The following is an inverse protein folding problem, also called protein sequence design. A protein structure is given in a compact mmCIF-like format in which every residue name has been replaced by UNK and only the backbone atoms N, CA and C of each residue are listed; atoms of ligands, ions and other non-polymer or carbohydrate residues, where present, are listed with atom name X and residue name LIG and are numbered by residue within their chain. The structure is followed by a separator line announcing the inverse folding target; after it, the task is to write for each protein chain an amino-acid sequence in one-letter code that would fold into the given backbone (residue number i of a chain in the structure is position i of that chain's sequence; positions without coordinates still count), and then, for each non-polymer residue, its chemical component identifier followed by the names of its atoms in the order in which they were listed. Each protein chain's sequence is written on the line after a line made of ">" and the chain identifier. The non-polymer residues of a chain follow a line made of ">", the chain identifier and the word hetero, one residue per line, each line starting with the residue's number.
data_IF_083438593194
#
_entry.id   IF_083438593194
#
_cell.length_a   1.000
_cell.length_b   1.000
_cell.length_c   1.000
_cell.angle_alpha   90.00
_cell.angle_beta   90.00
_cell.angle_gamma   90.00
#
_symmetry.space_group_name_H-M   'P 1'
#
loop_
_entity.id
_entity.type
_entity.pdbx_description
1 polymer ?
#
# COMPACT_ATOMS: atom_id res chain seq x y z
N UNK A 1 -0.40 -16.51 13.28
CA UNK A 1 -1.79 -15.79 13.46
C UNK A 1 -1.35 -14.52 12.64
N UNK A 2 -2.17 -14.57 11.45
CA UNK A 2 -2.22 -13.18 10.46
C UNK A 2 -2.34 -12.11 11.15
N UNK A 3 -2.02 -11.71 10.49
CA UNK A 3 -1.88 -9.59 10.99
C UNK A 3 -2.71 -9.10 10.92
N UNK A 4 -3.92 -9.75 9.97
CA UNK A 4 -5.10 -8.79 10.14
C UNK A 4 -5.85 -9.02 11.25
N UNK A 5 -5.47 -10.27 12.31
CA UNK A 5 -6.72 -10.95 12.90
C UNK A 5 -5.77 -10.07 14.20
N UNK A 6 -5.06 -9.59 14.54
CA UNK A 6 -4.10 -9.02 15.35
C UNK A 6 -4.33 -7.23 15.11
N UNK A 7 -4.16 -6.66 13.53
CA UNK A 7 -5.27 -5.82 13.60
C UNK A 7 -6.59 -5.29 14.77
N UNK A 8 -6.99 -6.44 14.18
CA UNK A 8 -8.58 -6.42 14.66
C UNK A 8 -8.60 -6.61 15.97
N UNK A 9 -7.78 -7.47 17.10
CA UNK A 9 -7.69 -7.50 18.15
C UNK A 9 -7.24 -5.96 18.48
N UNK A 10 -6.55 -5.63 17.95
CA UNK A 10 -5.83 -4.34 18.67
C UNK A 10 -7.19 -3.02 18.58
N UNK A 11 -7.83 -3.69 17.86
CA UNK A 11 -8.87 -2.39 17.25
C UNK A 11 -8.15 -0.95 16.70
N UNK A 12 -6.91 -1.37 15.92
CA UNK A 12 -6.57 -0.56 14.41
C UNK A 12 -7.15 -0.83 13.34
N UNK A 13 -8.24 -1.46 13.18
CA UNK A 13 -8.87 -1.34 11.97
C UNK A 13 -8.90 -0.24 11.30
N UNK A 14 -9.47 0.79 12.01
CA UNK A 14 -9.69 2.68 11.32
C UNK A 14 -8.39 3.13 11.31
N UNK A 15 -7.19 2.35 11.82
CA UNK A 15 -5.75 2.79 11.51
C UNK A 15 -5.24 2.70 10.13
N UNK A 16 -5.93 1.82 9.37
CA UNK A 16 -4.98 1.23 8.18
C UNK A 16 -6.61 1.05 7.08
N UNK A 17 -5.44 1.83 6.10
CA UNK A 17 -6.39 1.33 4.64
C UNK A 17 -5.56 0.58 3.46
N UNK A 18 -6.32 -0.64 3.43
CA UNK A 18 -5.35 -1.54 2.51
C UNK A 18 -6.18 -1.86 1.35
N UNK A 19 -4.99 -1.57 0.50
CA UNK A 19 -5.14 -1.59 -1.55
C UNK A 19 -5.05 -2.65 -1.79
N UNK A 20 -5.92 -2.95 -2.62
CA UNK A 20 -6.04 -4.34 -3.41
C UNK A 20 -4.68 -4.45 -4.04
N UNK A 21 -4.06 -5.70 -4.15
CA UNK A 21 -2.62 -5.97 -4.84
C UNK A 21 -2.97 -6.32 -6.24
N UNK A 22 -4.19 -6.74 -6.52
CA UNK A 22 -4.55 -7.12 -7.86
C UNK A 22 -4.49 -5.64 -9.02
N UNK A 23 -4.61 -4.89 -8.43
CA UNK A 23 -4.59 -3.56 -9.63
C UNK A 23 -3.41 -3.03 -10.21
N UNK A 24 -2.33 -3.39 -8.85
CA UNK A 24 -0.77 -3.01 -8.46
C UNK A 24 -0.14 -3.68 -8.87
N UNK A 25 -0.56 -5.31 -8.88
CA UNK A 25 0.74 -6.13 -9.38
C UNK A 25 0.91 -6.03 -11.00
N UNK A 26 2.09 -6.31 -11.25
CA UNK A 26 3.01 -5.92 -12.91
C UNK A 26 2.04 -6.58 -13.43
N UNK A 27 1.48 -7.87 -13.64
CA UNK A 27 0.40 -8.87 -14.67
C UNK A 27 -0.78 -7.71 -14.43
N UNK A 28 -0.83 -6.74 -14.23
CA UNK A 28 -2.81 -6.16 -14.54
C UNK A 28 -1.77 -5.06 -15.74
N UNK A 29 -3.29 -5.65 -16.49
CA UNK A 29 -2.97 -4.82 -18.26
C UNK A 29 -3.60 -3.56 -17.84
N UNK A 30 -3.14 -2.71 -16.66
CA UNK A 30 -3.32 -1.84 -16.36
C UNK A 30 -2.12 -0.53 -16.63
N UNK A 31 -1.20 0.79 -17.40
CA UNK A 31 -0.69 1.12 -17.39
C UNK A 31 -0.14 1.90 -16.06
N UNK A 32 0.80 2.66 -16.37
CA UNK A 32 1.68 3.04 -14.78
C UNK A 32 0.83 4.49 -14.50
N UNK A 33 0.49 5.20 -15.70
CA UNK A 33 -0.61 6.56 -14.98
C UNK A 33 -1.92 6.17 -14.76
N UNK A 34 -2.55 5.10 -14.97
CA UNK A 34 -3.82 4.51 -14.05
C UNK A 34 -3.31 4.00 -12.91
N UNK A 35 -2.65 3.94 -12.47
CA UNK A 35 -1.90 3.29 -11.06
C UNK A 35 -1.58 4.48 -10.65
N UNK A 36 -0.95 5.54 -11.21
CA UNK A 36 -0.69 6.91 -10.39
C UNK A 36 -1.61 7.71 -10.13
N UNK A 37 -2.90 7.47 -10.95
CA UNK A 37 -4.22 8.42 -10.60
C UNK A 37 -4.77 7.29 -9.48
N UNK A 38 -5.12 6.35 -9.86
CA UNK A 38 -6.23 5.37 -9.10
C UNK A 38 -5.16 5.83 -7.69
N UNK A 39 -3.78 5.37 -7.30
CA UNK A 39 -3.41 5.59 -6.01
C UNK A 39 -3.52 7.62 -5.41
N UNK A 40 -3.20 8.39 -6.42
CA UNK A 40 -4.09 9.90 -6.06
C UNK A 40 -5.68 9.78 -5.27
N UNK A 41 -6.41 8.60 -6.04
CA UNK A 41 -7.93 8.96 -5.76
C UNK A 41 -7.83 7.99 -4.71
N UNK A 42 -6.93 7.47 -4.26
CA UNK A 42 -6.76 6.95 -2.64
C UNK A 42 -6.67 7.51 -1.83
N UNK A 43 -5.87 8.39 -1.85
CA UNK A 43 -4.69 9.36 -0.93
C UNK A 43 -5.95 10.21 -1.06
N UNK A 44 -6.87 10.73 -1.55
CA UNK A 44 -7.57 12.02 -1.65
C UNK A 44 -8.58 11.62 -0.90
N UNK A 45 -9.00 10.02 -0.84
CA UNK A 45 -10.81 9.39 -0.19
C UNK A 45 -10.20 8.89 1.27
N UNK A 46 -9.09 8.77 1.49
CA UNK A 46 -8.62 8.21 2.69
C UNK A 46 -8.86 8.98 3.99
N UNK A 47 -9.31 8.67 5.33
CA UNK A 47 -8.95 9.38 6.54
C UNK A 47 -7.92 9.79 6.93
N UNK A 48 -7.27 11.66 7.22
CA UNK A 48 -5.58 11.90 7.19
C UNK A 48 -5.06 10.88 8.40
N UNK A 49 -6.41 10.19 9.19
CA UNK A 49 -5.69 9.68 10.50
C UNK A 49 -5.65 8.07 10.21
N UNK A 50 -5.71 7.82 8.63
CA UNK A 50 -4.90 6.29 8.33
C UNK A 50 -4.07 6.35 7.32
N UNK A 51 -2.86 5.13 7.48
CA UNK A 51 -2.03 4.82 7.23
C UNK A 51 -2.49 3.99 5.68
N UNK A 52 -2.04 4.31 5.09
CA UNK A 52 -2.21 3.58 3.36
C UNK A 52 -1.17 2.40 3.39
N UNK A 53 -1.60 0.86 3.52
CA UNK A 53 -0.82 -0.13 2.98
C UNK A 53 -0.76 -0.70 1.76
N UNK A 54 -0.08 -0.31 0.78
CA UNK A 54 0.29 -0.34 -0.79
C UNK A 54 1.09 -1.58 -0.89
N UNK A 55 0.32 -2.67 -1.28
CA UNK A 55 1.41 -3.88 -1.40
C UNK A 55 1.77 -3.22 -3.64
N UNK A 56 3.05 -3.39 -3.67
CA UNK A 56 3.48 -3.54 -4.86
C UNK A 56 3.68 -4.84 -5.18
N UNK A 57 3.85 -5.08 -6.74
CA UNK A 57 4.43 -6.33 -7.27
C UNK A 57 5.29 -5.87 -8.61
N UNK A 58 6.76 -5.83 -8.02
CA UNK A 58 7.46 -6.26 -9.69
C UNK A 58 7.75 -7.57 -10.01
N UNK A 59 7.32 -7.90 -11.34
CA UNK A 59 7.01 -8.94 -11.59
C UNK A 59 6.77 -10.36 -10.47
N UNK A 60 7.55 -11.14 -10.01
CA UNK A 60 7.57 -11.86 -9.16
C UNK A 60 8.12 -11.80 -7.66
N UNK A 61 8.10 -10.24 -7.25
CA UNK A 61 8.44 -10.12 -6.07
C UNK A 61 7.34 -9.24 -5.37
N UNK A 62 7.24 -9.34 -3.94
CA UNK A 62 6.11 -8.49 -3.22
C UNK A 62 7.14 -7.71 -2.84
N UNK A 63 6.52 -5.99 -2.65
CA UNK A 63 7.03 -5.45 -1.80
C UNK A 63 6.06 -4.20 -1.24
N UNK A 64 6.00 -3.68 0.26
CA UNK A 64 4.86 -2.85 0.50
C UNK A 64 5.49 -1.42 0.86
N UNK A 65 4.57 -0.50 0.25
CA UNK A 65 5.02 1.01 0.65
C UNK A 65 3.16 0.92 1.46
N UNK A 66 4.12 2.05 2.91
CA UNK A 66 3.56 2.64 3.74
C UNK A 66 3.13 3.78 3.43
N UNK A 67 2.00 4.56 3.20
CA UNK A 67 2.26 5.97 3.09
C UNK A 67 1.49 6.69 4.40
N UNK A 68 1.81 7.40 5.08
CA UNK A 68 1.36 8.34 5.81
C UNK A 68 0.91 9.87 5.37
N UNK A 69 0.08 10.05 4.69
CA UNK A 69 -0.52 11.30 3.80
C UNK A 69 -1.07 12.18 4.77
N UNK A 70 -0.71 11.75 6.20
CA UNK A 70 -0.96 13.82 6.98
C UNK A 70 0.55 14.22 7.13
N UNK A 71 1.83 13.33 7.51
CA UNK A 71 3.15 13.59 7.40
C UNK A 71 3.38 13.86 5.93
N UNK A 72 3.22 13.47 4.95
CA UNK A 72 3.21 13.10 3.60
C UNK A 72 4.69 12.21 3.64
N UNK A 73 5.06 11.29 4.19
CA UNK A 73 5.78 10.16 4.33
C UNK A 73 5.63 9.13 3.94
N UNK A 74 6.57 8.50 3.06
CA UNK A 74 5.87 7.13 2.53
C UNK A 74 7.76 5.78 2.52
N UNK A 75 7.07 5.15 3.55
CA UNK A 75 8.19 4.31 3.84
C UNK A 75 8.15 2.60 2.93
N UNK A 76 9.00 2.30 2.21
CA UNK A 76 9.33 1.13 1.47
C UNK A 76 9.83 -0.26 2.50
N UNK A 77 9.15 -1.19 2.29
CA UNK A 77 9.88 -1.98 2.46
C UNK A 77 10.18 -3.06 1.66
N UNK A 78 11.12 -3.68 1.22
CA UNK A 78 12.08 -4.64 0.87
C UNK A 78 12.02 -5.85 1.37
N UNK A 79 11.64 -7.05 1.47
CA UNK A 79 12.43 -7.99 2.05
C UNK A 79 13.27 -9.10 1.42
N UNK A 80 13.77 -8.00 0.45
CA UNK A 80 15.12 -8.92 -0.25
C UNK A 80 16.57 -7.56 -0.73
N UNK A 81 15.83 -6.66 -0.04
CA UNK A 81 16.84 -5.86 0.08
C UNK A 81 17.41 -5.09 -1.05
N UNK A 82 16.69 -4.63 -1.92
CA UNK A 82 17.01 -4.38 -3.46
C UNK A 82 16.25 -2.85 -2.97
N UNK A 83 17.07 -1.45 -3.52
CA UNK A 83 16.83 -0.11 -3.31
C UNK A 83 15.88 -0.04 -4.16
N UNK A 84 14.70 0.56 -4.25
CA UNK A 84 13.52 1.14 -4.97
C UNK A 84 14.44 1.73 -6.21
N UNK A 85 14.51 1.48 -7.34
CA UNK A 85 14.75 2.24 -8.79
C UNK A 85 13.89 3.13 -9.30
#
# INVERSE_FOLDING_TARGET
>A
MLLFENIKRCNLEKRFKFVDPEFFANESAHDSEEKAKKLGDIMESVDPMQLIIFPYNESAHWMLAVIDSYEGQCYFFDSTGHDPH
#
